data_IF_135868719395
#
_entry.id   IF_135868719395
#
_cell.length_a   1.000
_cell.length_b   1.000
_cell.length_c   1.000
_cell.angle_alpha   90.00
_cell.angle_beta   90.00
_cell.angle_gamma   90.00
#
_symmetry.space_group_name_H-M   'P 1'
#
loop_
_entity.id
_entity.type
_entity.pdbx_description
1 polymer ?
#
# COMPACT_ATOMS: atom_id res chain seq x y z
N UNK A 1 2.68 19.29 28.55
CA UNK A 1 3.56 19.61 27.21
C UNK A 1 2.70 19.50 26.06
N UNK A 2 2.24 20.45 25.37
CA UNK A 2 1.30 20.02 24.21
C UNK A 2 2.66 20.12 23.11
N UNK A 3 2.18 18.82 22.35
CA UNK A 3 2.43 18.36 21.03
C UNK A 3 2.22 19.75 20.10
N UNK A 4 3.28 20.45 19.53
CA UNK A 4 3.01 21.06 18.45
C UNK A 4 2.52 19.96 17.45
N UNK A 5 0.88 19.89 17.20
CA UNK A 5 1.03 19.04 15.63
C UNK A 5 1.48 19.57 14.41
N UNK A 6 2.51 19.47 14.36
CA UNK A 6 3.13 19.62 12.62
C UNK A 6 2.10 18.92 12.05
N UNK A 7 1.03 19.73 11.19
CA UNK A 7 0.58 19.63 10.04
C UNK A 7 1.06 18.62 9.38
N UNK A 8 1.19 17.24 9.14
CA UNK A 8 1.58 15.80 8.06
C UNK A 8 0.73 16.43 7.30
N UNK A 9 2.11 16.59 5.92
CA UNK A 9 1.62 17.22 4.76
C UNK A 9 2.67 16.08 3.91
N UNK A 10 1.83 15.49 2.23
CA UNK A 10 2.31 14.98 1.49
C UNK A 10 3.42 16.00 0.55
N UNK A 11 4.57 15.33 0.56
CA UNK A 11 5.74 15.73 -0.55
C UNK A 11 4.71 16.24 -1.81
N UNK A 12 3.96 16.12 -2.33
CA UNK A 12 3.20 15.84 -3.39
C UNK A 12 2.19 15.34 -3.57
N UNK A 13 0.99 15.67 -4.22
CA UNK A 13 -0.62 15.07 -4.76
C UNK A 13 -0.23 14.66 -5.92
N UNK A 14 -0.76 13.32 -6.68
CA UNK A 14 -0.97 13.59 -7.91
C UNK A 14 -2.18 12.63 -8.34
N UNK A 15 -3.44 12.56 -8.96
CA UNK A 15 -4.09 12.30 -9.82
C UNK A 15 -3.70 11.62 -11.14
N UNK A 16 -3.98 9.95 -11.02
CA UNK A 16 -4.07 9.22 -12.34
C UNK A 16 -4.96 8.91 -13.01
N UNK A 17 -4.65 8.57 -14.61
CA UNK A 17 -5.35 8.05 -15.42
C UNK A 17 -6.12 6.42 -14.52
N UNK A 18 -7.11 5.97 -15.57
CA UNK A 18 -7.55 4.65 -15.11
C UNK A 18 -6.46 3.66 -15.04
N UNK A 19 -6.27 2.87 -14.12
CA UNK A 19 -5.33 1.54 -14.08
C UNK A 19 -5.67 0.92 -13.35
N UNK A 20 -5.10 -0.89 -13.57
CA UNK A 20 -5.70 -2.00 -12.62
C UNK A 20 -3.73 -2.40 -12.93
N UNK A 21 -3.87 -2.95 -10.87
CA UNK A 21 -2.31 -3.25 -11.24
C UNK A 21 -2.57 -4.83 -10.88
N UNK A 22 -1.80 -5.34 -11.48
CA UNK A 22 -1.62 -6.54 -11.43
C UNK A 22 -0.20 -7.48 -10.88
N UNK A 23 -0.71 -7.90 -10.08
CA UNK A 23 0.44 -8.50 -8.40
C UNK A 23 0.59 -9.93 -8.64
N UNK A 24 1.82 -9.80 -8.11
CA UNK A 24 2.22 -11.16 -7.82
C UNK A 24 2.53 -11.37 -6.02
N UNK A 25 2.64 -12.05 -5.11
CA UNK A 25 3.38 -11.92 -3.62
C UNK A 25 2.51 -12.58 -2.97
N UNK A 26 2.53 -11.84 -1.63
CA UNK A 26 2.21 -13.13 -0.66
C UNK A 26 0.81 -12.47 0.51
N UNK A 27 0.00 -13.06 0.46
CA UNK A 27 -1.39 -12.92 1.70
C UNK A 27 -1.15 -12.63 2.62
N UNK A 28 -1.81 -12.06 3.93
CA UNK A 28 -1.90 -12.08 5.30
C UNK A 28 -3.69 -11.87 5.18
N UNK A 29 -4.47 -12.73 6.26
CA UNK A 29 -6.01 -12.19 6.65
C UNK A 29 -5.90 -12.55 8.02
N UNK A 30 -5.70 -10.88 9.04
CA UNK A 30 -5.94 -10.87 10.21
C UNK A 30 -6.05 -10.12 11.08
N UNK A 31 -5.65 -9.66 12.22
CA UNK A 31 -5.04 -8.64 12.73
C UNK A 31 -3.60 -8.33 12.80
N UNK A 32 -3.24 -8.17 12.06
CA UNK A 32 -1.86 -7.60 11.58
C UNK A 32 -0.57 -6.85 12.58
N UNK A 33 -1.28 -6.78 13.88
CA UNK A 33 -0.80 -5.98 14.85
C UNK A 33 -0.89 -6.30 16.44
N UNK A 34 -1.76 -7.60 16.19
CA UNK A 34 -1.76 -8.51 17.43
C UNK A 34 -0.72 -8.80 18.06
N UNK A 35 0.40 -9.11 17.57
CA UNK A 35 2.02 -9.43 18.24
C UNK A 35 2.95 -8.11 18.16
N UNK A 36 2.75 -6.84 17.25
CA UNK A 36 3.54 -5.61 17.60
C UNK A 36 2.64 -4.61 16.78
N UNK A 37 3.27 -3.27 17.01
CA UNK A 37 2.42 -2.03 16.68
C UNK A 37 2.38 -1.92 14.99
N UNK A 38 1.72 -1.30 14.32
CA UNK A 38 2.26 -0.88 13.17
C UNK A 38 4.13 -0.03 12.82
N UNK A 39 4.37 -0.27 11.32
CA UNK A 39 5.52 0.07 11.26
C UNK A 39 6.87 -0.36 12.06
N UNK A 40 6.63 -1.49 12.67
CA UNK A 40 7.30 -2.69 13.27
C UNK A 40 7.61 -3.81 11.79
N UNK A 41 8.94 -4.59 12.48
CA UNK A 41 9.38 -5.74 11.35
C UNK A 41 8.84 -6.90 12.26
N UNK A 42 8.36 -6.98 13.56
CA UNK A 42 8.55 -7.87 14.49
C UNK A 42 6.70 -8.04 14.16
N UNK A 43 6.00 -7.37 13.50
CA UNK A 43 4.28 -7.63 13.31
C UNK A 43 4.14 -8.40 12.25
N UNK A 44 2.84 -8.80 11.64
CA UNK A 44 2.75 -10.04 10.97
C UNK A 44 2.81 -9.45 9.47
N UNK A 45 3.18 -8.12 9.43
CA UNK A 45 3.45 -7.34 8.31
C UNK A 45 4.98 -7.99 7.97
N UNK A 46 5.70 -7.05 8.98
CA UNK A 46 6.60 -7.47 8.60
C UNK A 46 7.63 -9.20 8.46
N UNK A 47 6.79 -9.64 8.67
CA UNK A 47 6.82 -11.31 9.10
C UNK A 47 6.36 -11.49 6.84
N UNK A 48 5.36 -11.07 6.80
CA UNK A 48 4.93 -11.59 5.35
C UNK A 48 5.77 -10.97 4.47
N UNK A 49 6.46 -9.46 4.96
CA UNK A 49 7.88 -8.91 3.39
C UNK A 49 8.75 -10.05 3.72
N UNK A 50 9.53 -10.52 4.89
CA UNK A 50 10.57 -11.47 5.23
C UNK A 50 9.99 -12.74 4.19
N UNK A 51 8.62 -13.09 4.37
CA UNK A 51 8.37 -14.22 3.13
C UNK A 51 8.47 -13.81 2.07
N UNK A 52 7.82 -12.98 1.92
CA UNK A 52 8.27 -12.49 0.30
C UNK A 52 9.59 -12.11 -0.29
N UNK A 53 10.01 -11.48 0.31
CA UNK A 53 11.73 -11.38 -0.22
C UNK A 53 13.11 -12.56 -0.27
N UNK A 54 12.07 -13.42 0.57
CA UNK A 54 12.88 -15.12 0.41
C UNK A 54 12.30 -15.68 -0.71
N UNK A 55 11.25 -15.57 -1.18
CA UNK A 55 10.16 -16.14 -2.11
C UNK A 55 11.16 -15.28 -3.60
N UNK A 56 11.14 -13.83 -3.61
CA UNK A 56 11.41 -13.35 -4.51
C UNK A 56 12.48 -13.80 -4.84
N UNK A 57 13.94 -13.88 -3.87
CA UNK A 57 15.30 -13.90 -4.47
C UNK A 57 15.26 -15.97 -4.92
N UNK A 58 14.58 -16.90 -4.75
CA UNK A 58 13.74 -17.88 -4.68
C UNK A 58 13.71 -17.88 -6.33
N UNK A 59 12.98 -17.42 -6.54
CA UNK A 59 12.05 -17.28 -7.83
C UNK A 59 12.69 -15.91 -8.63
N UNK A 60 13.35 -15.27 -8.27
CA UNK A 60 14.02 -13.95 -9.36
C UNK A 60 13.76 -14.01 -10.65
N UNK A 61 14.89 -15.19 -10.98
CA UNK A 61 14.69 -15.53 -12.67
C UNK A 61 12.63 -15.66 -13.38
N UNK A 62 12.40 -15.86 -12.78
CA UNK A 62 10.35 -15.64 -13.19
C UNK A 62 10.59 -14.27 -12.84
N UNK A 63 10.25 -13.73 -11.52
CA UNK A 63 9.84 -12.64 -10.70
C UNK A 63 10.15 -11.14 -12.03
N UNK A 64 11.47 -10.93 -12.46
CA UNK A 64 12.21 -10.08 -13.02
C UNK A 64 11.51 -9.99 -14.29
N UNK A 65 11.55 -10.70 -15.00
CA UNK A 65 10.67 -11.19 -16.41
C UNK A 65 9.81 -10.18 -16.29
N UNK A 66 8.53 -10.54 -14.96
CA UNK A 66 7.52 -10.05 -15.31
C UNK A 66 7.22 -8.60 -14.84
N UNK A 67 8.54 -8.31 -13.84
CA UNK A 67 8.07 -7.10 -13.22
C UNK A 67 7.49 -5.96 -13.92
N UNK A 68 7.09 -4.73 -13.68
CA UNK A 68 6.98 -3.78 -14.68
C UNK A 68 7.57 -2.50 -14.15
N UNK A 69 7.87 -2.73 -12.97
CA UNK A 69 9.08 -1.68 -12.78
C UNK A 69 9.96 -1.95 -11.13
N UNK A 70 10.74 -0.91 -10.36
CA UNK A 70 11.37 -1.50 -9.50
C UNK A 70 10.64 -1.18 -8.20
N UNK A 71 9.31 -1.05 -8.31
CA UNK A 71 8.79 -1.00 -6.93
C UNK A 71 8.12 -2.22 -6.01
N UNK A 72 7.97 -2.13 -5.02
CA UNK A 72 7.43 -3.48 -4.30
C UNK A 72 6.01 -2.75 -3.74
N UNK A 73 5.33 -3.69 -3.23
CA UNK A 73 3.68 -3.05 -3.29
C UNK A 73 3.71 -3.75 -2.12
N UNK A 74 2.82 -2.77 -0.71
CA UNK A 74 1.84 -3.38 0.54
C UNK A 74 0.45 -2.57 0.19
N UNK A 75 -0.39 -4.12 0.56
CA UNK A 75 -1.99 -3.59 0.43
C UNK A 75 -2.58 -3.67 1.33
N UNK A 76 -3.39 -2.67 1.80
CA UNK A 76 -4.44 -3.20 3.12
C UNK A 76 -5.74 -3.14 2.49
N UNK A 77 -6.70 -3.87 2.30
CA UNK A 77 -7.68 -4.39 2.12
C UNK A 77 -8.70 -4.78 2.67
N UNK A 78 -9.93 -4.10 3.17
CA UNK A 78 -10.75 -4.52 4.13
C UNK A 78 -11.65 -4.56 3.22
N UNK A 79 -11.85 -6.11 3.30
CA UNK A 79 -13.28 -6.95 3.30
C UNK A 79 -14.92 -6.16 3.82
N UNK A 80 -15.94 -7.20 3.25
CA UNK A 80 -17.22 -6.24 3.75
C UNK A 80 -17.38 -6.60 5.45
N UNK A 81 -16.64 -7.87 5.78
CA UNK A 81 -16.81 -8.06 7.36
C UNK A 81 -15.89 -7.10 8.14
N UNK A 82 -15.05 -6.37 7.75
CA UNK A 82 -14.13 -5.64 8.06
C UNK A 82 -14.83 -4.43 9.42
N UNK A 83 -16.10 -3.91 9.77
CA UNK A 83 -16.72 -3.16 10.51
C UNK A 83 -16.77 -4.46 11.90
N UNK A 84 -17.24 -5.16 11.41
CA UNK A 84 -17.58 -6.70 12.98
C UNK A 84 -16.43 -7.11 13.37
N UNK A 85 -15.80 -7.46 12.37
CA UNK A 85 -14.01 -8.35 12.65
C UNK A 85 -13.00 -7.65 13.09
N UNK A 86 -12.81 -6.48 12.82
CA UNK A 86 -11.25 -5.82 12.63
C UNK A 86 -10.37 -6.16 12.14
N UNK A 87 -10.71 -7.38 11.12
CA UNK A 87 -9.35 -8.17 10.33
C UNK A 87 -9.46 -7.72 9.31
N UNK A 88 -8.36 -7.44 8.54
CA UNK A 88 -8.17 -7.08 7.00
C UNK A 88 -7.15 -7.56 6.54
N UNK A 89 -6.77 -7.96 4.82
CA UNK A 89 -6.11 -8.53 4.19
C UNK A 89 -4.96 -7.46 4.34
N UNK A 90 -3.61 -7.87 4.36
CA UNK A 90 -2.52 -7.30 4.12
C UNK A 90 -1.75 -8.35 2.46
N UNK A 91 -1.55 -7.68 1.60
CA UNK A 91 -0.56 -8.18 0.48
C UNK A 91 0.37 -7.80 0.21
N UNK A 92 2.01 -8.47 -0.23
CA UNK A 92 2.74 -7.59 -0.11
C UNK A 92 3.37 -8.08 -1.96
N UNK A 93 3.91 -7.85 -2.72
CA UNK A 93 4.18 -8.41 -3.83
C UNK A 93 4.52 -7.07 -4.59
N UNK A 94 5.19 -7.44 -5.78
CA UNK A 94 5.43 -6.66 -6.95
C UNK A 94 4.45 -6.82 -8.31
N UNK A 95 4.20 -5.70 -8.70
CA UNK A 95 3.33 -5.59 -10.16
C UNK A 95 4.12 -6.17 -11.19
N UNK A 96 3.20 -6.90 -11.64
CA UNK A 96 4.04 -7.68 -13.11
C UNK A 96 2.68 -7.89 -14.49
N UNK A 97 3.41 -8.05 -15.50
CA UNK A 97 2.87 -7.84 -16.76
C UNK A 97 1.69 -9.28 -16.82
N UNK A 98 2.27 -10.77 -16.52
CA UNK A 98 0.96 -11.81 -16.73
C UNK A 98 1.77 -12.49 -15.87
N UNK A 99 0.83 -13.36 -14.99
CA UNK A 99 0.61 -14.05 -13.67
C UNK A 99 0.47 -15.42 -13.96
N UNK A 100 0.25 -16.02 -15.46
CA UNK A 100 -0.02 -17.24 -15.55
C UNK A 100 0.96 -18.39 -15.12
N UNK A 101 2.40 -18.19 -15.18
CA UNK A 101 3.62 -18.70 -14.36
C UNK A 101 4.02 -18.67 -12.87
N UNK A 102 3.22 -18.68 -12.29
CA UNK A 102 3.92 -17.85 -10.74
C UNK A 102 4.02 -19.03 -10.18
N UNK A 103 5.25 -18.93 -8.97
CA UNK A 103 5.28 -19.63 -8.13
C UNK A 103 4.26 -20.13 -6.99
N UNK A 104 4.10 -21.97 -7.01
CA UNK A 104 2.84 -22.08 -5.89
C UNK A 104 2.40 -21.36 -4.27
N UNK A 105 3.53 -21.28 -4.18
CA UNK A 105 4.02 -20.51 -2.45
C UNK A 105 3.42 -18.99 -2.88
N UNK A 106 3.20 -18.36 -4.23
CA UNK A 106 2.88 -16.98 -4.25
C UNK A 106 1.18 -16.63 -4.82
N UNK A 107 0.69 -15.67 -4.43
CA UNK A 107 -0.43 -15.47 -4.28
C UNK A 107 -0.27 -13.91 -5.88
N UNK A 108 -1.67 -14.40 -6.99
CA UNK A 108 -1.45 -13.35 -7.92
C UNK A 108 -3.18 -12.30 -7.26
N UNK A 109 -3.44 -11.03 -7.59
CA UNK A 109 -3.76 -10.31 -7.64
C UNK A 109 -4.10 -9.24 -8.66
N UNK A 110 -5.12 -8.95 -9.52
CA UNK A 110 -5.63 -8.07 -10.04
C UNK A 110 -6.59 -7.15 -8.96
N UNK A 111 -6.04 -5.82 -8.94
CA UNK A 111 -6.68 -4.60 -8.53
C UNK A 111 -8.28 -4.19 -9.30
N UNK A 112 -9.36 -3.50 -9.02
CA UNK A 112 -9.92 -3.32 -9.87
C UNK A 112 -9.42 -1.74 -10.80
N UNK A 113 -9.87 -1.87 -11.84
CA UNK A 113 -9.11 -0.46 -12.85
C UNK A 113 -9.98 0.95 -12.40
N UNK A 114 -9.48 1.45 -11.86
CA UNK A 114 -9.67 3.00 -11.38
C UNK A 114 -8.77 3.91 -11.28
N UNK A 115 -9.14 4.85 -10.89
CA UNK A 115 -8.15 6.37 -10.91
C UNK A 115 -7.35 6.51 -9.15
N UNK A 116 -6.31 6.77 -9.40
CA UNK A 116 -6.34 7.10 -8.15
C UNK A 116 -5.22 7.94 -7.54
N UNK A 117 -5.59 8.81 -6.82
CA UNK A 117 -4.44 10.02 -5.74
C UNK A 117 -3.59 9.79 -5.01
N UNK A 118 -2.28 9.74 -5.57
CA UNK A 118 -1.06 9.38 -5.21
C UNK A 118 -0.41 10.36 -4.47
N UNK A 119 -0.16 9.90 -2.94
CA UNK A 119 0.21 10.97 -1.82
C UNK A 119 1.73 10.45 -1.69
N UNK A 120 2.61 11.44 -2.09
CA UNK A 120 4.06 11.13 -1.71
C UNK A 120 4.64 11.42 -0.33
N UNK A 121 5.04 10.63 0.77
CA UNK A 121 5.37 10.84 1.97
C UNK A 121 7.03 10.71 2.48
N UNK A 122 7.53 12.03 2.86
CA UNK A 122 8.71 11.61 3.17
C UNK A 122 9.25 11.28 4.78
N UNK A 123 10.35 10.73 5.05
CA UNK A 123 10.47 10.69 6.57
C UNK A 123 9.56 10.02 7.48
N UNK A 124 9.50 10.78 8.45
CA UNK A 124 8.20 10.43 9.64
C UNK A 124 6.91 10.38 9.16
N UNK A 125 6.92 11.11 8.42
CA UNK A 125 5.41 11.57 7.79
C UNK A 125 4.62 10.26 7.34
N UNK A 126 6.05 10.02 6.69
CA UNK A 126 5.13 8.72 5.94
C UNK A 126 3.87 7.77 6.89
N UNK A 127 4.00 8.03 8.49
CA UNK A 127 3.33 6.73 9.47
C UNK A 127 2.33 7.57 9.56
N UNK A 128 2.36 8.81 9.86
CA UNK A 128 0.34 9.45 9.80
C UNK A 128 0.18 9.75 8.37
N UNK A 129 0.88 9.48 7.44
CA UNK A 129 -0.29 9.90 5.97
C UNK A 129 -1.48 8.86 5.89
N UNK A 130 -1.75 8.31 6.40
CA UNK A 130 -3.05 7.90 6.61
C UNK A 130 -3.87 8.52 7.09
N UNK A 131 -3.66 8.97 8.32
CA UNK A 131 -4.53 9.94 8.91
C UNK A 131 -4.73 11.65 8.26
N UNK A 132 -3.94 11.82 7.74
CA UNK A 132 -3.54 12.53 6.60
C UNK A 132 -4.89 12.21 5.34
N UNK A 133 -5.02 11.62 4.94
CA UNK A 133 -5.54 11.04 3.68
C UNK A 133 -6.56 10.93 4.23
N UNK A 134 -7.50 10.45 5.47
CA UNK A 134 -8.80 10.16 5.46
C UNK A 134 -9.49 10.77 6.25
N UNK A 135 -8.46 11.98 7.72
CA UNK A 135 -9.03 12.85 8.46
C UNK A 135 -9.22 14.33 7.46
N UNK A 136 -8.26 14.81 6.51
CA UNK A 136 -8.21 16.21 5.89
C UNK A 136 -7.96 15.74 4.61
N UNK A 137 -7.68 15.34 3.73
CA UNK A 137 -7.59 15.55 2.36
C UNK A 137 -8.53 15.04 1.79
N UNK A 138 -9.09 13.75 1.99
CA UNK A 138 -10.42 13.14 1.14
C UNK A 138 -11.80 13.82 1.71
N UNK A 139 -11.83 14.36 2.82
CA UNK A 139 -13.17 15.01 3.62
C UNK A 139 -12.84 16.45 2.79
N UNK A 140 -12.15 17.30 2.46
CA UNK A 140 -12.08 18.15 1.52
C UNK A 140 -12.26 18.11 -0.06
N UNK A 141 -12.10 17.14 -0.43
CA UNK A 141 -11.68 16.78 -1.93
C UNK A 141 -12.77 16.80 -2.49
N UNK A 142 -12.52 16.65 -3.84
CA UNK A 142 -13.99 16.33 -4.82
C UNK A 142 -14.48 14.87 -5.15
N UNK A 143 -13.46 14.36 -4.34
CA UNK A 143 -13.40 12.37 -4.33
C UNK A 143 -13.86 11.47 -3.06
N UNK A 144 -14.49 10.73 -3.49
CA UNK A 144 -14.43 9.44 -1.93
C UNK A 144 -13.54 8.59 -3.03
N UNK A 145 -13.92 7.75 -1.79
CA UNK A 145 -13.05 6.15 -2.01
C UNK A 145 -13.81 5.25 -2.74
N UNK A 146 -13.10 4.68 -4.02
CA UNK A 146 -14.00 4.06 -5.00
C UNK A 146 -13.35 2.05 -4.77
N UNK A 147 -13.06 1.91 -3.92
CA UNK A 147 -12.61 0.83 -2.88
C UNK A 147 -12.42 0.86 -1.85
N UNK A 148 -12.48 -0.33 -0.86
CA UNK A 148 -11.86 -0.09 0.21
C UNK A 148 -10.79 -0.85 0.48
N UNK A 149 -9.31 -0.10 -0.20
CA UNK A 149 -8.35 -0.55 -0.09
C UNK A 149 -7.45 0.53 -0.35
N UNK A 150 -5.54 0.53 0.20
CA UNK A 150 -4.68 1.33 0.08
C UNK A 150 -3.76 0.48 -0.13
N UNK A 151 -2.61 1.20 -1.16
CA UNK A 151 -1.38 0.39 -1.73
C UNK A 151 -0.46 1.26 -0.89
N UNK A 152 0.89 1.03 -0.58
CA UNK A 152 2.22 1.97 -0.22
C UNK A 152 3.00 1.41 -1.33
N UNK A 153 3.63 1.99 -2.02
CA UNK A 153 4.02 1.90 -2.87
C UNK A 153 6.02 2.15 -2.68
N UNK A 154 6.97 0.80 -2.23
CA UNK A 154 8.13 1.47 -1.91
C UNK A 154 9.04 1.56 -3.25
N UNK A 155 9.73 2.45 -3.89
CA UNK A 155 10.31 2.44 -4.95
C UNK A 155 11.80 2.47 -3.95
N UNK A 156 12.69 1.50 -5.39
CA UNK A 156 13.92 0.97 -4.67
C UNK A 156 15.27 2.46 -4.32
N UNK A 157 14.96 3.11 -5.81
CA UNK A 157 15.68 4.42 -5.07
C UNK A 157 14.82 5.61 -4.17
N UNK A 158 13.93 5.50 -3.64
CA UNK A 158 13.53 6.46 -2.61
C UNK A 158 13.50 5.80 -1.36
N UNK A 159 13.31 4.89 -1.50
CA UNK A 159 12.65 4.45 -0.14
C UNK A 159 13.87 3.74 0.55
N UNK A 160 14.89 4.04 1.49
CA UNK A 160 16.31 3.35 2.40
C UNK A 160 15.71 2.99 3.46
N UNK A 161 14.70 2.64 3.80
CA UNK A 161 14.19 2.03 4.87
C UNK A 161 13.67 3.24 5.64
N UNK A 162 13.04 2.60 7.15
CA UNK A 162 11.89 3.53 7.72
C UNK A 162 12.30 4.29 8.57
N UNK A 163 14.13 3.76 8.94
CA UNK A 163 14.36 5.06 9.66
C UNK A 163 15.15 6.14 9.26
N UNK A 164 15.16 5.99 7.73
CA UNK A 164 15.72 6.96 6.93
C UNK A 164 14.96 7.94 6.82
N UNK A 165 15.22 9.69 7.17
CA UNK A 165 14.47 10.63 6.81
C UNK A 165 14.36 11.39 5.43
N UNK A 166 15.46 10.25 4.30
CA UNK A 166 15.12 10.74 3.36
C UNK A 166 14.33 9.80 2.66
N UNK A 167 13.55 8.56 3.33
CA UNK A 167 12.66 7.66 2.33
C UNK A 167 11.71 8.29 1.82
N UNK A 168 11.02 8.06 0.59
CA UNK A 168 9.58 8.65 0.70
C UNK A 168 8.93 7.00 0.49
N UNK A 169 7.55 7.05 0.74
CA UNK A 169 6.93 6.03 0.00
C UNK A 169 5.65 6.71 -0.02
N UNK A 170 5.13 6.32 -1.83
CA UNK A 170 3.87 6.55 -2.32
C UNK A 170 2.49 5.56 -1.76
N UNK A 171 1.42 6.73 -1.64
CA UNK A 171 0.60 5.99 -1.52
C UNK A 171 -0.76 5.86 -1.81
N UNK A 172 -0.95 5.35 -2.35
CA UNK A 172 -1.69 5.13 -3.49
C UNK A 172 -3.94 4.99 -2.84
N UNK A 173 -4.57 5.92 -3.38
CA UNK A 173 -6.02 5.90 -2.90
C UNK A 173 -6.47 5.42 -4.39
N UNK A 174 -7.70 4.49 -4.37
CA UNK A 174 -8.72 4.31 -5.23
C UNK A 174 -9.72 5.17 -5.28
N UNK A 175 -10.07 6.34 -6.17
CA UNK A 175 -10.90 7.40 -6.18
C UNK A 175 -12.04 7.54 -7.14
N UNK A 176 -13.25 7.74 -6.74
CA UNK A 176 -14.42 8.31 -7.67
C UNK A 176 -14.62 9.65 -7.19
N UNK A 177 -15.09 10.27 -8.27
CA UNK A 177 -15.73 11.72 -8.34
C UNK A 177 -17.22 11.75 -7.21
N UNK A 178 -16.82 12.80 -6.39
CA UNK A 178 -18.20 12.09 -5.43
C UNK A 178 -19.28 12.82 -5.44
N UNK A 179 -20.53 11.79 -5.65
CA UNK A 179 -21.48 12.21 -5.65
C UNK A 179 -22.15 13.49 -5.53
N UNK A 180 -22.74 14.44 -5.69
CA UNK A 180 -23.67 15.58 -5.77
C UNK A 180 -24.50 15.62 -4.32
N UNK A 181 -24.50 15.75 -3.36
CA UNK A 181 -25.56 15.42 -2.12
C UNK A 181 -26.57 16.38 -3.09
N UNK A 182 -27.60 15.20 -3.21
CA UNK A 182 -28.82 15.84 -3.73
C UNK A 182 -29.60 17.00 -2.35
#
# INVERSE_FOLDING_TARGET
MKFKHNHVKPKKIKITGKKALKMVGCVYYGDPFHSSQEWTIENEIGILWNRFFKLYQKYEHILQKEAINDRAYEVHIQPDDYRETGKFYVYVGIEVRQMEKMPVEMFCKRLPTTKYAVFTFKGENMFQGGEYIWKDWLPNSDYDEAHPYMVLAYDKDRFMGMDNPESEVDFYVPLEIKKPVK
#
